data_IF_414462330386
#
_entry.id   IF_414462330386
#
_cell.length_a   1.000
_cell.length_b   1.000
_cell.length_c   1.000
_cell.angle_alpha   90.00
_cell.angle_beta   90.00
_cell.angle_gamma   90.00
#
_symmetry.space_group_name_H-M   'P 1'
#
loop_
_entity.id
_entity.type
_entity.pdbx_description
1 polymer ?
#
# COMPACT_ATOMS: atom_id res chain seq x y z
N UNK A 1 4.22 6.17 -4.07
CA UNK A 1 5.46 5.03 -4.13
C UNK A 1 5.39 4.16 -4.07
N UNK A 2 6.28 2.84 -4.64
CA UNK A 2 5.68 1.04 -4.64
C UNK A 2 7.05 0.79 -4.48
N UNK A 3 6.83 -0.55 -3.86
CA UNK A 3 7.77 -1.45 -4.01
C UNK A 3 7.79 -2.95 -4.63
N UNK A 4 9.09 -3.11 -5.42
CA UNK A 4 8.95 -4.09 -5.86
C UNK A 4 10.01 -5.49 -5.74
N UNK A 5 9.99 -5.84 -4.54
CA UNK A 5 10.61 -6.85 -4.05
C UNK A 5 10.78 -8.17 -4.73
N UNK A 6 11.75 -8.55 -5.43
CA UNK A 6 12.22 -9.98 -6.06
C UNK A 6 13.00 -11.24 -5.49
N UNK A 7 13.19 -12.17 -5.96
CA UNK A 7 13.91 -13.26 -5.69
C UNK A 7 13.78 -13.71 -3.96
N UNK A 8 12.12 -13.92 -3.43
CA UNK A 8 11.48 -14.13 -2.44
C UNK A 8 10.17 -14.11 -2.73
N UNK A 9 10.09 -15.61 -2.20
CA UNK A 9 8.12 -16.14 -2.42
C UNK A 9 7.74 -15.35 -1.76
N UNK A 10 6.54 -14.70 -2.80
CA UNK A 10 5.43 -13.78 -2.26
C UNK A 10 4.30 -14.93 -2.55
N UNK A 11 3.78 -14.62 -0.67
CA UNK A 11 2.56 -15.89 -0.06
C UNK A 11 1.36 -15.49 -1.54
N UNK A 12 1.30 -13.72 -1.49
CA UNK A 12 -0.05 -13.73 -1.98
C UNK A 12 -0.16 -13.86 -3.66
N UNK A 13 1.01 -14.13 -4.00
CA UNK A 13 1.05 -14.52 -5.22
C UNK A 13 1.28 -16.26 -5.80
N UNK A 14 1.52 -16.67 -4.86
CA UNK A 14 2.14 -18.04 -4.30
C UNK A 14 3.44 -18.59 -5.84
N UNK A 15 4.13 -17.55 -5.77
CA UNK A 15 5.74 -17.66 -6.85
C UNK A 15 6.37 -16.84 -6.35
N UNK A 16 7.33 -17.02 -6.68
CA UNK A 16 8.82 -16.03 -6.91
C UNK A 16 8.65 -15.34 -7.78
N UNK A 17 8.84 -13.58 -8.05
CA UNK A 17 9.25 -12.78 -9.12
C UNK A 17 10.45 -12.95 -9.60
N UNK A 18 10.40 -12.83 -11.14
CA UNK A 18 11.62 -12.89 -11.44
C UNK A 18 12.64 -11.69 -11.57
N UNK A 19 13.86 -11.96 -11.29
CA UNK A 19 14.27 -10.63 -11.06
C UNK A 19 14.33 -9.60 -12.52
N UNK A 20 14.88 -8.23 -12.02
CA UNK A 20 15.07 -7.48 -13.61
C UNK A 20 13.90 -7.23 -14.31
N UNK A 21 12.59 -8.03 -14.03
CA UNK A 21 11.46 -7.61 -14.92
C UNK A 21 10.85 -6.66 -15.03
N UNK A 22 11.26 -5.79 -15.52
CA UNK A 22 10.65 -4.29 -15.87
C UNK A 22 8.99 -4.59 -15.85
N UNK A 23 8.30 -5.31 -17.10
CA UNK A 23 7.42 -5.46 -17.15
C UNK A 23 5.83 -5.51 -16.21
N UNK A 24 6.42 -6.16 -15.16
CA UNK A 24 5.90 -6.28 -13.73
C UNK A 24 5.23 -4.77 -13.07
N UNK A 25 5.82 -3.65 -13.83
CA UNK A 25 5.83 -2.13 -12.99
C UNK A 25 5.49 -1.29 -14.09
N UNK A 26 6.19 -1.88 -15.30
CA UNK A 26 5.42 -0.64 -16.40
C UNK A 26 4.27 0.11 -16.07
N UNK A 27 3.19 -0.34 -16.28
CA UNK A 27 1.71 -0.02 -16.11
C UNK A 27 1.61 1.19 -15.42
N UNK A 28 2.29 0.67 -13.93
CA UNK A 28 2.27 1.70 -12.97
C UNK A 28 3.00 2.83 -13.35
N UNK A 29 4.67 2.39 -13.53
CA UNK A 29 5.26 3.78 -13.80
C UNK A 29 5.02 4.67 -14.78
N UNK A 30 4.37 4.08 -16.49
CA UNK A 30 3.53 4.89 -17.19
C UNK A 30 2.62 5.74 -16.99
N UNK A 31 1.52 5.01 -16.11
CA UNK A 31 0.17 5.73 -15.45
C UNK A 31 0.45 6.81 -14.35
N UNK A 32 1.60 6.71 -13.56
CA UNK A 32 1.94 7.85 -12.80
C UNK A 32 2.80 9.00 -13.69
N UNK A 33 3.36 8.63 -14.89
CA UNK A 33 4.33 9.54 -15.39
C UNK A 33 3.31 10.34 -16.48
N UNK A 34 1.95 9.40 -17.24
CA UNK A 34 0.83 10.29 -17.77
C UNK A 34 -0.08 11.18 -17.07
N UNK A 35 0.56 10.98 -15.47
CA UNK A 35 -0.05 11.93 -14.25
C UNK A 35 0.45 13.12 -14.03
N UNK A 36 1.63 13.36 -14.93
CA UNK A 36 2.56 14.16 -14.07
C UNK A 36 3.09 14.14 -12.86
N UNK A 37 2.86 12.73 -11.97
CA UNK A 37 3.37 12.89 -10.41
C UNK A 37 5.13 12.20 -10.45
N UNK A 38 5.00 12.61 -9.33
CA UNK A 38 6.78 12.31 -9.09
C UNK A 38 5.94 10.50 -8.80
N UNK A 39 6.75 9.47 -9.42
CA UNK A 39 6.99 7.56 -8.99
C UNK A 39 8.48 7.98 -8.27
N UNK A 40 8.22 6.65 -7.30
CA UNK A 40 9.62 6.13 -6.83
C UNK A 40 9.52 4.74 -6.60
N UNK A 41 10.10 4.42 -7.32
CA UNK A 41 10.10 2.27 -7.59
C UNK A 41 11.41 1.83 -6.56
N UNK A 42 10.95 1.67 -5.33
CA UNK A 42 11.94 0.97 -4.42
C UNK A 42 12.33 -0.69 -5.14
N UNK A 43 13.17 -0.98 -5.09
CA UNK A 43 13.62 -2.29 -5.67
C UNK A 43 14.55 -2.82 -4.58
N UNK A 44 14.75 -3.99 -5.11
CA UNK A 44 16.26 -4.62 -4.63
C UNK A 44 16.68 -5.54 -5.82
N UNK A 45 16.45 -5.97 -6.94
CA UNK A 45 16.79 -6.22 -7.74
C UNK A 45 17.07 -5.52 -8.89
N UNK A 46 16.08 -5.10 -9.32
CA UNK A 46 16.73 -4.04 -11.13
C UNK A 46 18.29 -3.75 -11.06
N UNK A 47 18.60 -4.72 -12.30
CA UNK A 47 19.73 -4.28 -12.75
C UNK A 47 20.39 -2.20 -13.06
N UNK A 48 21.51 -2.01 -12.75
CA UNK A 48 21.59 -0.51 -13.22
C UNK A 48 21.12 -0.09 -14.87
N UNK A 49 21.24 -0.94 -15.49
CA UNK A 49 21.08 -1.16 -17.18
C UNK A 49 19.61 -0.50 -17.19
N UNK A 50 18.51 -1.69 -16.35
CA UNK A 50 17.18 -1.65 -16.21
C UNK A 50 16.88 -0.10 -15.86
N UNK A 51 17.39 0.12 -14.54
CA UNK A 51 17.09 1.70 -13.94
C UNK A 51 17.60 2.72 -14.89
N UNK A 52 18.79 2.71 -15.17
CA UNK A 52 19.10 3.55 -16.33
C UNK A 52 18.09 3.91 -17.78
N UNK A 53 17.26 2.75 -17.98
CA UNK A 53 16.88 2.85 -19.26
C UNK A 53 15.67 3.30 -18.90
N UNK A 54 14.72 2.98 -17.46
CA UNK A 54 13.70 3.62 -17.35
C UNK A 54 13.18 4.54 -16.29
N UNK A 55 14.25 5.20 -16.04
CA UNK A 55 14.63 6.49 -15.52
C UNK A 55 13.93 7.28 -15.99
N UNK A 56 13.21 8.45 -15.76
CA UNK A 56 12.84 9.83 -15.98
C UNK A 56 12.20 10.65 -15.37
N UNK A 57 12.04 11.90 -15.86
CA UNK A 57 11.33 13.47 -14.72
C UNK A 57 10.23 12.76 -14.39
N UNK A 58 9.64 11.74 -14.30
CA UNK A 58 8.84 11.57 -12.87
C UNK A 58 8.51 10.15 -12.37
N UNK A 59 9.76 9.10 -12.89
CA UNK A 59 9.94 7.82 -11.99
C UNK A 59 11.20 7.90 -12.38
N UNK A 60 11.89 7.53 -10.70
CA UNK A 60 13.27 7.44 -9.71
C UNK A 60 13.13 5.92 -9.31
N UNK A 61 14.21 5.31 -9.69
CA UNK A 61 14.64 4.16 -8.80
C UNK A 61 15.35 4.19 -7.74
N UNK A 62 14.78 3.81 -6.13
CA UNK A 62 15.55 3.62 -5.26
C UNK A 62 15.92 2.40 -4.99
N UNK A 63 17.25 1.90 -4.87
CA UNK A 63 17.71 0.40 -4.50
C UNK A 63 17.21 0.61 -2.94
N UNK A 64 17.01 -0.98 -2.33
CA UNK A 64 16.91 -1.16 -1.31
C UNK A 64 17.45 -2.61 -0.74
N UNK A 65 18.03 -2.70 0.56
CA UNK A 65 18.69 -4.02 1.14
C UNK A 65 16.87 -4.74 1.73
N UNK A 66 16.45 -5.98 1.41
CA UNK A 66 15.55 -6.38 2.19
C UNK A 66 15.51 -6.99 3.47
N UNK A 67 15.18 -6.90 4.51
CA UNK A 67 15.17 -7.41 5.54
C UNK A 67 14.47 -8.46 5.84
N UNK A 68 14.55 -9.80 5.63
CA UNK A 68 14.10 -11.17 5.93
C UNK A 68 13.45 -11.57 7.09
N UNK A 69 13.37 -10.32 8.06
CA UNK A 69 12.74 -10.65 9.13
C UNK A 69 11.45 -10.48 9.22
N UNK A 70 10.93 -9.87 7.99
CA UNK A 70 9.95 -9.39 7.55
C UNK A 70 9.55 -9.92 6.24
N UNK A 71 7.89 -10.45 6.21
CA UNK A 71 7.25 -10.63 4.89
C UNK A 71 7.62 -9.16 4.14
N UNK A 72 7.86 -9.67 2.49
CA UNK A 72 7.57 -8.15 1.70
C UNK A 72 6.97 -7.11 2.01
N UNK A 73 5.57 -8.59 1.69
CA UNK A 73 4.07 -6.90 2.08
C UNK A 73 4.13 -6.32 3.53
N UNK A 74 4.86 -6.69 4.08
CA UNK A 74 5.03 -5.73 5.64
C UNK A 74 6.03 -4.93 5.41
N UNK A 75 7.48 -5.68 4.95
CA UNK A 75 8.67 -4.66 5.18
C UNK A 75 8.47 -3.30 3.64
N UNK A 76 7.65 -3.36 3.09
CA UNK A 76 7.25 -2.32 2.32
C UNK A 76 6.85 -1.20 3.06
N UNK A 77 6.64 -0.64 3.96
CA UNK A 77 5.74 0.67 5.24
C UNK A 77 7.26 0.80 5.79
N UNK A 78 8.25 -0.21 5.94
CA UNK A 78 9.77 0.79 6.67
C UNK A 78 10.30 1.30 5.68
N UNK A 79 10.11 0.41 4.51
CA UNK A 79 11.04 1.40 3.20
C UNK A 79 10.26 2.68 3.26
N UNK A 80 8.96 2.96 2.99
CA UNK A 80 8.40 4.02 2.89
C UNK A 80 8.58 5.20 3.97
N UNK A 81 8.40 4.90 5.32
CA UNK A 81 8.55 5.18 6.16
C UNK A 81 10.39 5.90 6.48
N UNK A 82 11.30 4.95 6.15
CA UNK A 82 12.60 5.26 6.21
C UNK A 82 12.81 6.16 5.24
N UNK A 83 12.25 6.33 4.03
CA UNK A 83 12.28 7.56 3.12
C UNK A 83 11.77 8.10 3.48
N UNK A 84 10.82 8.55 3.03
CA UNK A 84 10.20 9.81 4.12
C UNK A 84 10.49 10.69 5.49
N UNK A 85 11.32 10.01 5.89
CA UNK A 85 11.67 10.68 7.44
C UNK A 85 13.25 11.39 7.21
N UNK A 86 13.96 11.15 5.75
CA UNK A 86 15.05 11.77 5.64
C UNK A 86 14.44 12.86 4.42
N UNK A 87 13.31 12.69 4.27
CA UNK A 87 13.12 13.77 3.17
C UNK A 87 13.52 15.09 3.50
N UNK A 88 14.44 16.10 3.20
CA UNK A 88 14.61 17.34 3.27
C UNK A 88 13.48 18.20 2.60
N UNK A 89 12.46 17.88 1.48
CA UNK A 89 11.90 18.92 0.86
C UNK A 89 10.25 18.57 0.95
N UNK A 90 9.65 19.62 1.40
CA UNK A 90 8.52 19.97 1.55
C UNK A 90 7.85 18.35 0.76
N UNK A 91 6.75 17.86 1.60
CA UNK A 91 5.96 16.78 1.37
C UNK A 91 4.49 17.11 1.22
N UNK A 92 3.50 17.60 0.15
CA UNK A 92 2.37 17.98 0.54
C UNK A 92 1.37 17.00 0.33
N UNK A 93 0.88 15.82 0.12
CA UNK A 93 0.30 14.34 -0.07
C UNK A 93 1.37 13.32 -0.54
N UNK A 94 1.53 12.15 -0.40
CA UNK A 94 1.69 10.86 -0.38
C UNK A 94 0.57 9.99 -1.04
N UNK A 95 0.96 8.96 -1.80
CA UNK A 95 0.04 8.12 -1.87
C UNK A 95 1.50 6.80 -2.24
N UNK A 96 1.27 5.82 -1.45
CA UNK A 96 1.43 4.77 -1.54
C UNK A 96 0.64 3.42 -2.15
N UNK A 97 1.01 2.78 -3.05
CA UNK A 97 0.34 1.37 -3.79
C UNK A 97 1.02 0.43 -4.31
N UNK A 98 0.19 -0.79 -4.41
CA UNK A 98 1.15 -2.48 -5.11
C UNK A 98 1.32 -1.89 -6.07
N UNK A 99 2.47 -1.89 -6.80
CA UNK A 99 3.32 -1.48 -8.01
C UNK A 99 2.75 -2.24 -9.41
N UNK A 100 2.12 -3.79 -9.04
CA UNK A 100 2.01 -5.01 -10.41
C UNK A 100 0.57 -4.84 -10.50
N UNK A 101 -0.46 -4.00 -9.94
CA UNK A 101 -1.80 -4.21 -10.56
C UNK A 101 -2.76 -3.07 -9.63
N UNK A 102 -1.90 -2.20 -9.77
CA UNK A 102 -2.48 -0.74 -9.59
C UNK A 102 -1.81 0.11 -10.57
N UNK A 103 -3.20 1.17 -11.33
CA UNK A 103 -2.38 2.02 -11.94
C UNK A 103 -3.11 3.52 -11.63
N UNK A 104 -2.59 4.71 -11.98
CA UNK A 104 -3.46 5.92 -12.12
C UNK A 104 -4.37 6.36 -13.14
N UNK A 105 -5.33 6.74 -12.52
CA UNK A 105 -6.58 6.92 -13.59
C UNK A 105 -6.54 8.43 -13.69
N UNK A 106 -6.43 9.26 -12.46
CA UNK A 106 -6.47 10.90 -12.41
C UNK A 106 -5.21 11.14 -10.83
N UNK A 107 -5.12 12.31 -11.11
CA UNK A 107 -4.58 13.04 -10.19
C UNK A 107 -4.99 13.23 -8.96
N UNK A 108 -4.78 12.24 -7.79
CA UNK A 108 -5.70 12.57 -6.33
C UNK A 108 -5.35 14.23 -6.04
N UNK A 109 -4.35 14.72 -5.96
CA UNK A 109 -3.87 15.40 -5.20
C UNK A 109 -4.15 16.94 -5.60
N UNK A 110 -4.93 17.16 -7.37
CA UNK A 110 -5.34 18.02 -7.79
C UNK A 110 -7.07 17.84 -7.42
N UNK A 111 -7.66 16.64 -6.90
CA UNK A 111 -8.96 16.52 -6.85
C UNK A 111 -9.58 17.60 -5.67
N UNK A 112 -10.52 17.73 -5.77
CA UNK A 112 -11.31 18.57 -4.59
C UNK A 112 -11.36 17.80 -3.33
N UNK A 113 -11.87 16.58 -3.95
CA UNK A 113 -11.93 15.41 -2.55
C UNK A 113 -10.77 15.51 -1.71
N UNK A 114 -9.80 15.44 -2.55
CA UNK A 114 -8.12 15.18 -1.47
C UNK A 114 -8.12 16.40 -1.04
N UNK A 115 -7.95 17.80 -1.48
CA UNK A 115 -7.57 19.46 -1.36
C UNK A 115 -8.88 19.58 0.42
N UNK A 116 -9.69 19.65 0.02
CA UNK A 116 -11.04 20.04 1.34
C UNK A 116 -10.85 18.63 2.38
N UNK A 117 -10.10 17.61 2.45
CA UNK A 117 -10.29 16.47 3.58
C UNK A 117 -8.09 16.44 4.15
N UNK A 118 -7.89 17.63 4.47
CA UNK A 118 -6.60 17.26 4.29
C UNK A 118 -6.04 16.36 5.84
N UNK A 119 -6.94 16.47 6.33
CA UNK A 119 -7.27 15.75 7.78
C UNK A 119 -7.34 13.80 7.45
N UNK A 120 -7.83 13.63 6.45
CA UNK A 120 -8.27 12.68 5.90
C UNK A 120 -7.24 11.03 5.61
N UNK A 121 -7.45 10.15 5.52
CA UNK A 121 -6.78 8.95 5.05
C UNK A 121 -7.47 8.33 4.02
N UNK A 122 -6.54 8.11 2.56
CA UNK A 122 -7.36 7.84 1.69
C UNK A 122 -7.00 5.90 1.43
N UNK A 123 -7.77 5.30 1.24
CA UNK A 123 -7.49 4.03 0.64
C UNK A 123 -8.31 2.80 -0.08
N UNK A 124 -7.54 2.02 -0.32
CA UNK A 124 -8.59 1.24 -1.39
C UNK A 124 -9.56 0.27 -0.53
N UNK A 125 -10.42 -0.64 -1.03
CA UNK A 125 -10.99 -1.32 -0.40
C UNK A 125 -11.69 -2.31 -1.50
N UNK A 126 -11.73 -3.09 -1.06
CA UNK A 126 -12.81 -4.81 -1.63
C UNK A 126 -13.94 -5.15 -1.30
N UNK A 127 -14.91 -5.29 -2.40
CA UNK A 127 -16.63 -5.60 -2.66
C UNK A 127 -16.59 -7.09 -1.36
N UNK A 128 -16.09 -6.78 -0.55
CA UNK A 128 -16.20 -7.73 0.82
C UNK A 128 -16.55 -7.26 2.02
N UNK A 129 -17.03 -7.69 2.51
CA UNK A 129 -16.97 -7.66 4.51
C UNK A 129 -15.93 -7.83 4.68
N UNK A 130 -15.42 -7.32 6.20
CA UNK A 130 -14.06 -7.27 6.58
C UNK A 130 -14.10 -9.06 7.54
N UNK A 131 -15.64 -9.22 8.44
CA UNK A 131 -15.62 -10.26 8.48
C UNK A 131 -15.91 -11.40 7.21
N UNK A 132 -14.70 -11.94 6.83
CA UNK A 132 -14.25 -13.24 6.02
C UNK A 132 -13.36 -14.23 6.41
N UNK A 133 -13.45 -15.01 5.82
CA UNK A 133 -12.13 -16.10 5.88
C UNK A 133 -10.87 -16.29 5.98
N UNK A 134 -10.92 -15.15 4.76
CA UNK A 134 -8.86 -14.91 3.96
C UNK A 134 -8.98 -13.75 5.06
N UNK A 135 -9.48 -12.99 5.41
CA UNK A 135 -9.19 -11.88 6.40
C UNK A 135 -8.96 -12.49 7.71
N UNK A 136 -10.20 -13.66 8.27
CA UNK A 136 -9.89 -14.03 9.96
C UNK A 136 -8.34 -15.23 9.60
N UNK A 137 -8.62 -15.83 8.42
CA UNK A 137 -6.68 -16.68 8.51
C UNK A 137 -6.04 -15.44 8.55
N UNK A 138 -5.92 -14.44 7.73
CA UNK A 138 -4.98 -13.43 8.15
C UNK A 138 -4.41 -12.34 9.20
N UNK A 139 -5.34 -12.68 10.09
CA UNK A 139 -5.65 -11.90 10.79
C UNK A 139 -4.81 -12.99 12.32
N UNK A 140 -4.78 -14.14 12.24
CA UNK A 140 -4.69 -14.95 13.24
C UNK A 140 -3.64 -15.12 14.25
N UNK A 141 -2.96 -14.76 13.79
CA UNK A 141 -1.01 -13.99 14.31
C UNK A 141 -1.62 -13.08 14.90
N UNK A 142 -1.79 -12.28 14.73
CA UNK A 142 -2.42 -10.24 15.22
C UNK A 142 -3.39 -10.55 16.41
N UNK A 143 -4.30 -11.58 16.34
CA UNK A 143 -5.25 -11.72 17.33
C UNK A 143 -5.15 -12.56 18.39
N UNK A 144 -3.75 -13.04 18.69
CA UNK A 144 -3.46 -13.69 19.42
C UNK A 144 -2.39 -12.92 20.22
N UNK A 145 -2.27 -11.93 19.82
CA UNK A 145 -0.87 -11.07 20.42
C UNK A 145 -1.68 -9.10 20.44
N UNK A 146 -2.71 -8.92 19.78
CA UNK A 146 -3.04 -7.82 20.33
C UNK A 146 -4.46 -7.88 21.34
N UNK A 147 -4.30 -7.28 22.58
CA UNK A 147 -5.41 -7.50 23.48
C UNK A 147 -6.58 -6.97 22.77
N UNK A 148 -7.48 -5.96 22.35
CA UNK A 148 -8.26 -5.57 21.93
C UNK A 148 -9.05 -6.15 20.55
N UNK A 149 -7.68 -6.77 19.80
CA UNK A 149 -8.15 -7.41 18.07
C UNK A 149 -9.31 -8.22 17.47
N UNK A 150 -9.95 -8.97 18.74
CA UNK A 150 -11.00 -9.48 18.99
C UNK A 150 -12.37 -8.56 18.73
N UNK A 151 -12.10 -7.70 19.83
CA UNK A 151 -12.95 -6.28 20.01
C UNK A 151 -13.35 -5.34 18.54
N UNK A 152 -11.88 -5.17 17.86
CA UNK A 152 -11.82 -5.01 16.49
C UNK A 152 -12.89 -5.42 15.34
N UNK A 153 -12.69 -6.38 15.18
CA UNK A 153 -12.77 -7.84 14.31
C UNK A 153 -14.74 -7.56 14.68
N UNK A 154 -15.20 -7.94 15.69
CA UNK A 154 -16.66 -7.71 15.94
C UNK A 154 -16.73 -6.58 15.96
N UNK A 155 -16.42 -5.26 16.19
CA UNK A 155 -17.12 -4.19 16.06
C UNK A 155 -17.41 -3.39 14.59
N UNK A 156 -16.42 -4.10 14.05
CA UNK A 156 -16.31 -3.69 12.21
C UNK A 156 -16.73 -5.14 11.27
N UNK A 157 -16.98 -6.13 11.40
CA UNK A 157 -17.64 -7.54 11.06
C UNK A 157 -18.14 -7.08 9.45
N UNK A 158 -19.09 -6.24 9.70
CA UNK A 158 -19.85 -5.87 8.34
C UNK A 158 -20.12 -4.91 8.00
N UNK A 159 -18.68 -3.93 8.09
CA UNK A 159 -17.93 -2.90 7.56
C UNK A 159 -17.39 -3.38 6.09
N UNK A 160 -17.49 -3.18 5.08
CA UNK A 160 -16.47 -3.26 4.05
C UNK A 160 -14.64 -3.24 4.56
N UNK A 161 -14.24 -4.59 3.80
CA UNK A 161 -12.80 -5.18 3.61
C UNK A 161 -12.31 -3.87 3.21
N UNK A 162 -11.23 -3.15 3.94
CA UNK A 162 -10.27 -1.85 3.17
C UNK A 162 -9.11 -2.66 2.68
N UNK A 163 -8.31 -2.16 1.66
CA UNK A 163 -7.44 -3.03 1.06
C UNK A 163 -6.46 -2.04 0.95
N UNK A 164 -5.47 -2.88 1.70
CA UNK A 164 -4.07 -1.79 1.89
C UNK A 164 -3.25 -1.41 0.13
N UNK A 165 -3.60 -2.02 -1.01
CA UNK A 165 -2.86 -1.80 -1.81
C UNK A 165 -3.22 -0.09 -2.44
N UNK A 166 -3.79 0.35 -2.06
CA UNK A 166 -3.51 1.94 -2.13
C UNK A 166 -4.12 2.71 -0.50
N UNK A 167 -3.24 3.23 -0.28
CA UNK A 167 -2.71 4.80 0.66
C UNK A 167 -2.41 5.60 0.51
N UNK A 168 -2.77 7.03 1.30
CA UNK A 168 -2.42 8.14 0.87
C UNK A 168 -3.00 9.11 1.87
N UNK A 169 -2.40 10.18 1.39
CA UNK A 169 -3.34 11.54 2.44
C UNK A 169 -2.69 12.90 2.39
N UNK A 170 -2.26 13.48 3.06
CA UNK A 170 -2.05 14.56 3.26
C UNK A 170 -0.37 14.27 3.90
N UNK A 171 0.68 14.81 3.53
CA UNK A 171 1.67 14.15 4.66
C UNK A 171 1.85 14.31 5.82
N UNK A 172 1.26 14.72 6.96
CA UNK A 172 1.58 14.71 8.45
C UNK A 172 0.30 13.81 8.70
N UNK A 173 -0.85 13.37 7.89
CA UNK A 173 -1.74 12.25 8.45
C UNK A 173 -1.04 11.10 8.22
N UNK A 174 -0.64 10.87 6.71
CA UNK A 174 0.24 9.70 6.31
C UNK A 174 1.47 9.10 6.64
N UNK A 175 2.34 10.36 7.63
CA UNK A 175 3.46 9.85 7.78
C UNK A 175 2.89 9.23 9.28
N UNK A 176 1.94 9.88 10.17
CA UNK A 176 1.31 9.50 11.60
C UNK A 176 1.25 8.26 11.55
N UNK A 177 0.06 7.55 10.50
CA UNK A 177 -0.04 6.80 10.25
C UNK A 177 0.87 5.55 9.95
N UNK A 178 1.91 5.65 8.97
CA UNK A 178 2.75 4.76 8.31
C UNK A 178 3.94 4.75 10.03
N UNK A 179 4.05 5.76 10.97
CA UNK A 179 4.89 5.43 11.76
C UNK A 179 4.23 4.91 12.75
N UNK A 180 3.06 4.31 13.08
CA UNK A 180 1.81 3.52 13.75
C UNK A 180 2.01 2.34 13.15
N UNK A 181 1.74 2.33 11.93
CA UNK A 181 1.61 0.76 11.61
C UNK A 181 3.00 0.16 11.43
N UNK A 182 4.28 1.09 11.13
CA UNK A 182 5.44 -0.16 11.77
C UNK A 182 5.75 -0.27 12.88
N UNK A 183 5.08 0.52 13.79
CA UNK A 183 5.32 -0.21 15.63
C UNK A 183 4.64 -1.35 15.70
N UNK A 184 3.22 -1.32 14.90
CA UNK A 184 2.29 -3.07 14.93
C UNK A 184 3.49 -3.70 14.07
N UNK A 185 3.86 -3.30 13.24
CA UNK A 185 4.51 -4.30 12.07
C UNK A 185 5.88 -4.93 13.03
N UNK A 186 6.12 -3.77 13.47
CA UNK A 186 7.97 -4.19 14.69
C UNK A 186 7.76 -5.24 15.53
N UNK A 187 6.29 -4.58 16.42
CA UNK A 187 6.15 -5.37 17.59
C UNK A 187 5.42 -6.78 17.60
N UNK A 188 4.50 -6.80 16.30
CA UNK A 188 4.07 -8.09 16.25
C UNK A 188 3.92 -9.32 15.39
N UNK A 189 4.20 -8.04 14.17
CA UNK A 189 5.08 -9.11 12.82
C UNK A 189 5.86 -9.76 12.98
N UNK A 190 7.28 -9.31 13.42
CA UNK A 190 8.37 -9.43 13.12
C UNK A 190 8.42 -10.89 13.70
N UNK A 191 7.38 -11.58 14.80
CA UNK A 191 7.72 -12.99 15.15
C UNK A 191 6.31 -14.11 14.11
N UNK A 192 5.61 -13.23 13.57
CA UNK A 192 4.86 -13.92 12.06
C UNK A 192 5.35 -15.18 11.36
N UNK A 193 4.78 -16.55 11.96
CA UNK A 193 5.62 -17.74 11.33
C UNK A 193 4.11 -18.14 10.49
N UNK A 194 2.94 -17.79 10.12
CA UNK A 194 1.92 -18.17 9.80
C UNK A 194 2.25 -17.88 8.43
N UNK A 195 1.69 -18.57 7.56
CA UNK A 195 1.24 -18.76 5.86
C UNK A 195 0.92 -17.60 5.55
N UNK A 196 0.86 -15.97 6.19
CA UNK A 196 -0.02 -15.37 5.98
C UNK A 196 1.18 -13.87 6.30
N UNK A 197 0.95 -12.76 5.58
CA UNK A 197 1.44 -11.40 5.86
C UNK A 197 1.41 -11.02 6.99
N UNK A 198 -0.23 -10.78 7.41
CA UNK A 198 -0.22 -9.61 8.56
C UNK A 198 -0.24 -8.42 8.16
N UNK A 199 -0.18 -7.96 7.15
CA UNK A 199 -0.08 -6.69 6.34
C UNK A 199 -1.74 -6.08 6.69
N UNK A 200 -2.10 -6.55 5.93
CA UNK A 200 -3.72 -6.60 5.94
C UNK A 200 -4.87 -6.38 7.05
N UNK A 201 -3.89 -7.20 8.15
CA UNK A 201 -4.88 -7.55 9.73
C UNK A 201 -4.05 -6.14 10.19
N UNK A 202 -3.10 -5.78 9.94
CA UNK A 202 -2.69 -4.92 10.99
C UNK A 202 -3.24 -3.17 10.35
N UNK A 203 -2.97 -3.22 9.35
CA UNK A 203 -3.37 -2.08 8.29
C UNK A 203 -5.11 -2.00 8.81
N UNK A 204 -5.97 -2.76 8.82
CA UNK A 204 -7.48 -2.47 8.84
C UNK A 204 -7.32 -2.52 10.28
N UNK A 205 -6.85 -3.02 11.56
CA UNK A 205 -7.21 -2.89 12.76
C UNK A 205 -6.57 -1.51 12.94
N UNK A 206 -5.35 -0.98 12.25
CA UNK A 206 -5.16 0.66 13.08
C UNK A 206 -5.81 1.48 12.13
N UNK A 207 -6.27 1.63 11.00
CA UNK A 207 -7.19 2.45 10.05
C UNK A 207 -8.77 2.48 10.88
N UNK A 208 -9.30 1.18 11.24
CA UNK A 208 -10.58 1.40 11.72
C UNK A 208 -10.58 1.96 13.00
N UNK A 209 -9.24 1.33 14.15
CA UNK A 209 -9.17 1.66 15.65
C UNK A 209 -8.59 3.21 15.89
N UNK A 210 -8.21 3.87 14.94
CA UNK A 210 -7.48 5.39 15.13
C UNK A 210 -7.90 6.04 13.89
N UNK A 211 -8.39 5.63 12.50
CA UNK A 211 -8.62 6.82 11.51
C UNK A 211 -9.77 6.73 10.81
N UNK A 212 -10.66 6.01 11.80
CA UNK A 212 -12.34 5.41 11.20
C UNK A 212 -13.02 7.22 10.72
N UNK A 213 -12.75 7.85 11.64
CA UNK A 213 -13.61 9.02 11.75
C UNK A 213 -13.06 9.91 10.48
N UNK A 214 -11.98 9.55 10.07
CA UNK A 214 -11.49 10.61 8.77
C UNK A 214 -11.00 9.57 7.85
N UNK A 215 -11.51 8.37 7.59
CA UNK A 215 -11.34 7.66 6.38
C UNK A 215 -12.02 8.31 5.49
N UNK A 216 -11.06 7.88 3.94
CA UNK A 216 -12.08 7.65 2.94
C UNK A 216 -11.65 6.77 1.83
N UNK A 217 -12.55 5.36 1.17
CA UNK A 217 -12.25 4.56 0.64
C UNK A 217 -13.46 3.99 -0.37
N UNK A 218 -12.62 3.32 -1.43
CA UNK A 218 -14.17 2.79 -2.42
C UNK A 218 -14.00 4.48 -3.45
N UNK A 219 -14.72 4.18 -4.55
CA UNK A 219 -14.90 5.08 -5.09
C UNK A 219 -15.45 6.75 -4.85
N UNK A 220 -14.59 7.69 -5.49
CA UNK A 220 -13.57 7.96 -5.79
C UNK A 220 -12.25 7.34 -6.02
N UNK A 221 -11.86 7.36 -5.28
CA UNK A 221 -10.30 6.61 -4.78
C UNK A 221 -10.01 5.92 -5.57
N UNK A 222 -10.89 4.34 -5.39
CA UNK A 222 -10.30 3.31 -6.21
C UNK A 222 -11.73 2.79 -7.27
N UNK A 223 -11.63 2.32 -8.11
CA UNK A 223 -12.24 0.90 -9.19
C UNK A 223 -12.76 0.41 -8.21
N UNK A 224 -13.49 -0.97 -8.23
CA UNK A 224 -14.01 -1.80 -7.67
C UNK A 224 -12.99 -3.14 -7.91
N UNK A 225 -12.03 -3.54 -6.85
CA UNK A 225 -11.54 -4.56 -6.78
C UNK A 225 -11.45 -5.58 -7.53
N UNK A 226 -10.79 -5.84 -8.71
CA UNK A 226 -11.01 -7.11 -9.53
C UNK A 226 -12.06 -6.56 -10.44
N UNK A 227 -12.66 -5.56 -10.53
CA UNK A 227 -13.32 -5.44 -11.53
C UNK A 227 -12.92 -5.10 -12.60
N UNK A 228 -11.20 -4.94 -13.40
CA UNK A 228 -10.53 -4.76 -14.35
C UNK A 228 -11.46 -4.05 -15.04
N UNK A 229 -11.86 -2.83 -14.60
CA UNK A 229 -12.19 -1.85 -14.94
C UNK A 229 -10.94 -0.60 -15.70
N UNK A 230 -10.18 -0.82 -16.53
CA UNK A 230 -8.80 -0.54 -16.71
C UNK A 230 -9.17 0.47 -17.84
N UNK A 231 -10.06 0.90 -18.80
CA UNK A 231 -10.21 1.98 -19.47
C UNK A 231 -11.35 2.94 -18.45
N UNK A 232 -11.53 3.00 -17.24
CA UNK A 232 -12.11 3.67 -16.49
C UNK A 232 -11.46 5.19 -15.95
N UNK A 233 -11.73 7.04 -16.06
CA UNK A 233 -11.29 7.67 -15.50
C UNK A 233 -12.18 8.83 -14.72
N UNK A 234 -12.91 8.04 -14.12
CA UNK A 234 -13.44 8.79 -12.88
C UNK A 234 -13.53 8.66 -11.59
N UNK A 235 -12.20 7.96 -11.46
CA UNK A 235 -11.74 7.63 -10.25
C UNK A 235 -9.95 8.19 -10.24
N UNK A 236 -9.62 8.14 -9.18
CA UNK A 236 -8.00 8.24 -8.76
C UNK A 236 -6.96 6.92 -8.99
N UNK A 237 -7.86 5.92 -8.78
CA UNK A 237 -6.59 4.58 -8.95
C UNK A 237 -7.59 3.44 -9.82
N UNK A 238 -7.17 2.40 -10.14
CA UNK A 238 -7.61 1.32 -10.83
C UNK A 238 -6.78 0.38 -9.92
N UNK A 239 -7.57 -0.49 -9.55
CA UNK A 239 -7.06 -1.66 -8.92
C UNK A 239 -7.68 -3.19 -9.70
N UNK A 240 -6.96 -3.64 -10.07
CA UNK A 240 -7.09 -5.01 -10.73
C UNK A 240 -8.28 -4.68 -11.72
#
# INVERSE_FOLDING_TARGET
MACHITGVYDVNRNTTLVDDAYELVQAWAESVAKANLKGIIFHNNFSKETCSRFENTHISFERIEYNPEFNPNVYRYFVYRDFLAKSLDPIQGVFVTDISDVTLAQNPFIDPLFQNNPLTLFCGDEPKLLDNEWMLAHATHLREQITDYRAYEERFAAETLLNCGIIGGAFPVFFEFLQQLCEIHETYNRTNKTTYTGDMGAFNYLVRTRFNENLRHGFPVNTVFKGYENDRMDCWFRHK
#
